data_IF_064540088665
#
_entry.id   IF_064540088665
#
_cell.length_a   1.000
_cell.length_b   1.000
_cell.length_c   1.000
_cell.angle_alpha   90.00
_cell.angle_beta   90.00
_cell.angle_gamma   90.00
#
_symmetry.space_group_name_H-M   'P 1'
#
loop_
_entity.id
_entity.type
_entity.pdbx_description
1 polymer ?
#
# COMPACT_ATOMS: atom_id res chain seq x y z
N UNK A 1 78.27 -15.56 28.87
CA UNK A 1 78.72 -17.06 28.38
C UNK A 1 76.85 -16.97 27.90
N UNK A 2 77.29 -17.62 25.80
CA UNK A 2 77.53 -18.61 25.11
C UNK A 2 75.83 -19.49 25.59
N UNK A 3 74.94 -19.72 24.23
CA UNK A 3 75.08 -19.85 23.02
C UNK A 3 73.86 -19.52 22.06
N UNK A 4 73.74 -19.38 21.27
CA UNK A 4 74.11 -20.00 19.72
C UNK A 4 73.16 -20.91 19.67
N UNK A 5 72.29 -20.64 18.24
CA UNK A 5 71.65 -21.48 17.25
C UNK A 5 70.26 -21.45 17.53
N UNK A 6 69.31 -21.81 16.83
CA UNK A 6 69.69 -21.60 15.21
C UNK A 6 68.09 -21.82 14.28
N UNK A 7 68.73 -20.90 12.73
CA UNK A 7 67.83 -20.50 12.05
C UNK A 7 67.03 -21.80 11.71
N UNK A 8 66.03 -22.01 11.05
CA UNK A 8 64.73 -22.85 10.13
C UNK A 8 63.70 -22.28 9.90
N UNK A 9 64.22 -21.10 8.53
CA UNK A 9 63.25 -21.35 7.55
C UNK A 9 62.39 -22.07 6.94
N UNK A 10 61.41 -22.10 7.42
CA UNK A 10 60.62 -23.06 6.46
C UNK A 10 59.79 -22.22 5.68
N UNK A 11 60.17 -21.99 3.88
CA UNK A 11 59.07 -21.56 3.23
C UNK A 11 57.60 -22.49 2.96
N UNK A 12 56.73 -21.88 3.78
CA UNK A 12 55.60 -21.88 2.89
C UNK A 12 54.78 -21.84 1.95
N UNK A 13 54.85 -22.36 0.74
CA UNK A 13 54.61 -21.78 -0.51
C UNK A 13 52.80 -21.99 -0.42
N UNK A 14 51.89 -20.73 -0.20
CA UNK A 14 50.74 -20.71 -0.25
C UNK A 14 50.05 -20.80 -1.74
N UNK A 15 49.59 -21.93 -2.18
CA UNK A 15 49.44 -21.83 -3.50
C UNK A 15 47.77 -21.30 -3.33
N UNK A 16 47.80 -20.34 -3.92
CA UNK A 16 46.23 -19.58 -3.73
C UNK A 16 45.26 -19.77 -5.08
N UNK A 17 44.71 -21.15 -4.52
CA UNK A 17 43.84 -21.60 -5.90
C UNK A 17 42.37 -20.33 -5.98
N UNK A 18 42.44 -19.96 -6.89
CA UNK A 18 41.86 -18.86 -6.84
C UNK A 18 40.39 -19.71 -7.83
N UNK A 19 39.29 -20.00 -6.67
CA UNK A 19 38.26 -20.93 -7.23
C UNK A 19 37.38 -19.89 -7.98
N UNK A 20 37.15 -19.84 -8.78
CA UNK A 20 36.40 -18.40 -10.37
C UNK A 20 34.86 -19.16 -9.90
N UNK A 21 33.82 -18.61 -8.53
CA UNK A 21 32.59 -19.03 -8.64
C UNK A 21 32.16 -18.15 -9.84
N UNK A 22 31.72 -19.29 -10.57
CA UNK A 22 31.08 -18.96 -11.88
C UNK A 22 29.79 -18.91 -11.52
N UNK A 23 29.66 -17.21 -11.35
CA UNK A 23 28.00 -16.74 -11.52
C UNK A 23 27.14 -17.70 -12.20
N UNK A 24 26.03 -18.31 -12.23
CA UNK A 24 24.92 -18.47 -12.98
C UNK A 24 23.89 -17.67 -13.06
N UNK A 25 24.42 -16.80 -14.50
CA UNK A 25 23.19 -15.92 -14.52
C UNK A 25 22.27 -16.66 -15.20
N UNK A 26 21.42 -16.62 -14.06
CA UNK A 26 19.79 -16.77 -14.58
C UNK A 26 19.12 -16.39 -15.73
N UNK A 27 19.64 -17.12 -16.92
CA UNK A 27 18.91 -16.08 -17.64
C UNK A 27 17.33 -16.61 -17.87
N UNK A 28 16.42 -15.47 -17.29
CA UNK A 28 15.11 -15.26 -17.04
C UNK A 28 14.84 -15.23 -18.02
N UNK A 29 14.27 -16.54 -19.10
CA UNK A 29 14.15 -16.43 -20.42
C UNK A 29 12.91 -15.92 -20.14
N UNK A 30 12.79 -14.50 -20.85
CA UNK A 30 11.24 -14.15 -20.94
C UNK A 30 10.50 -14.41 -21.78
N UNK A 31 10.04 -15.41 -22.18
CA UNK A 31 9.77 -16.63 -23.21
C UNK A 31 8.53 -15.64 -23.80
N UNK A 32 8.79 -15.19 -24.86
CA UNK A 32 7.37 -15.65 -26.16
C UNK A 32 8.38 -16.75 -26.50
N UNK A 33 6.78 -18.24 -26.56
CA UNK A 33 7.32 -18.97 -26.63
C UNK A 33 6.82 -18.79 -27.95
N UNK A 34 7.69 -19.94 -29.08
CA UNK A 34 7.44 -19.77 -30.34
C UNK A 34 5.86 -19.25 -31.44
N UNK A 35 5.09 -20.36 -30.64
CA UNK A 35 4.02 -19.99 -30.99
C UNK A 35 2.77 -18.56 -30.99
N UNK A 36 3.82 -17.35 -30.29
CA UNK A 36 3.70 -16.11 -30.08
C UNK A 36 2.75 -15.70 -28.65
N UNK A 37 2.46 -16.68 -27.88
CA UNK A 37 2.09 -16.63 -27.08
C UNK A 37 2.98 -15.91 -25.85
N UNK A 38 2.21 -15.28 -25.18
CA UNK A 38 3.25 -14.15 -23.62
C UNK A 38 2.59 -14.49 -22.64
N UNK A 39 3.86 -15.18 -21.68
CA UNK A 39 2.98 -14.86 -20.36
C UNK A 39 2.67 -13.35 -19.78
N UNK A 40 1.60 -13.98 -18.94
CA UNK A 40 0.73 -12.98 -18.38
C UNK A 40 0.10 -12.88 -16.78
N UNK A 41 0.27 -12.17 -15.68
CA UNK A 41 -0.47 -12.41 -14.70
C UNK A 41 -1.18 -11.63 -14.59
N UNK A 42 -2.38 -12.21 -13.72
CA UNK A 42 -3.19 -10.96 -12.81
C UNK A 42 -3.01 -11.04 -11.62
N UNK A 43 -3.21 -9.32 -11.92
CA UNK A 43 -2.61 -8.08 -10.50
C UNK A 43 -3.91 -7.83 -10.18
N UNK A 44 -4.04 -7.22 -9.07
CA UNK A 44 -5.12 -6.88 -8.24
C UNK A 44 -5.11 -5.00 -9.17
N UNK A 45 -5.93 -4.34 -9.23
CA UNK A 45 -5.90 -3.00 -9.82
C UNK A 45 -5.39 -2.19 -8.40
N UNK A 46 -5.57 -2.75 -7.33
CA UNK A 46 -5.66 -1.68 -5.96
C UNK A 46 -5.05 -3.13 -4.79
N UNK A 47 -3.80 -2.94 -4.20
CA UNK A 47 -3.06 -3.18 -3.43
C UNK A 47 -3.04 -2.74 -2.49
N UNK A 48 -3.07 -2.83 -0.89
CA UNK A 48 -2.18 -1.39 -0.20
C UNK A 48 -2.12 -2.33 1.82
N UNK A 49 -1.15 -2.21 1.84
CA UNK A 49 -0.51 -2.69 3.45
C UNK A 49 -1.75 -1.54 4.04
N UNK A 50 -2.85 -1.95 5.22
CA UNK A 50 -3.15 -0.78 6.12
C UNK A 50 -1.75 -0.90 6.70
N UNK A 51 -1.66 0.50 7.68
CA UNK A 51 -0.88 0.54 8.99
C UNK A 51 -1.98 1.56 9.58
N UNK A 52 -1.37 0.87 11.02
CA UNK A 52 -1.76 1.90 12.65
C UNK A 52 -1.55 3.47 12.36
N UNK A 53 -2.47 4.64 12.45
CA UNK A 53 -1.79 5.55 12.27
C UNK A 53 -1.95 6.35 13.89
N UNK A 54 -2.08 5.59 14.42
CA UNK A 54 -2.56 6.05 16.33
C UNK A 54 -1.55 5.13 16.64
N UNK A 55 -1.22 5.48 18.26
CA UNK A 55 -0.81 4.19 19.42
C UNK A 55 -1.82 3.99 19.60
N UNK A 56 -2.31 2.55 19.63
CA UNK A 56 -3.78 2.37 20.41
C UNK A 56 -3.55 0.75 20.48
N UNK A 57 -4.74 -0.10 21.35
CA UNK A 57 -4.82 -1.33 21.29
C UNK A 57 -5.96 -1.36 20.21
N UNK A 58 -5.59 -2.61 19.19
CA UNK A 58 -6.65 -3.04 18.44
C UNK A 58 -7.68 -3.62 19.36
N UNK A 59 -9.25 -3.06 19.56
CA UNK A 59 -10.21 -3.51 20.06
C UNK A 59 -11.10 -4.33 18.90
N UNK A 60 -11.20 -3.96 17.66
CA UNK A 60 -12.04 -4.79 16.85
C UNK A 60 -11.13 -5.70 15.88
N UNK A 61 -10.85 -6.30 14.95
CA UNK A 61 -10.45 -6.82 14.01
C UNK A 61 -11.13 -8.33 12.91
N UNK A 62 -12.23 -7.89 13.38
CA UNK A 62 -13.56 -8.75 12.75
C UNK A 62 -13.37 -9.96 11.55
N UNK A 63 -11.89 -9.16 10.20
CA UNK A 63 -12.01 -9.97 9.35
C UNK A 63 -10.74 -10.68 9.44
N UNK A 64 -10.39 -12.17 8.99
CA UNK A 64 -9.49 -13.21 8.84
C UNK A 64 -9.49 -12.96 6.95
N UNK A 65 -7.66 -14.03 6.75
CA UNK A 65 -7.54 -13.73 5.85
C UNK A 65 -8.47 -14.49 4.66
N UNK A 66 -8.43 -14.06 3.46
CA UNK A 66 -9.79 -14.72 2.80
C UNK A 66 -10.76 -13.81 2.82
N UNK A 67 -11.39 -13.55 3.84
CA UNK A 67 -12.51 -12.44 4.15
C UNK A 67 -12.74 -11.50 3.06
N UNK A 68 -13.85 -11.08 2.79
CA UNK A 68 -14.30 -10.44 2.00
C UNK A 68 -15.08 -9.25 2.24
N UNK A 69 -15.18 -7.95 1.72
CA UNK A 69 -15.24 -6.79 2.75
C UNK A 69 -15.47 -5.78 1.73
N UNK A 70 -16.24 -4.96 1.85
CA UNK A 70 -17.09 -4.09 1.02
C UNK A 70 -16.45 -2.24 1.57
N UNK A 71 -16.36 -1.70 0.30
CA UNK A 71 -15.98 -0.15 0.58
C UNK A 71 -16.78 0.61 1.38
N UNK A 72 -16.07 1.40 2.47
CA UNK A 72 -16.36 1.79 3.56
C UNK A 72 -16.73 0.96 4.48
N UNK A 73 -16.36 -0.10 4.66
CA UNK A 73 -16.64 -1.15 5.89
C UNK A 73 -15.11 -0.74 6.58
N UNK A 74 -16.25 -0.71 8.21
CA UNK A 74 -15.12 -0.73 8.80
C UNK A 74 -14.24 -2.13 9.45
N UNK A 75 -12.71 -2.33 9.24
CA UNK A 75 -12.23 -3.24 9.62
C UNK A 75 -11.08 -3.66 10.25
N UNK A 76 -10.94 -2.27 11.00
CA UNK A 76 -9.94 -2.60 12.18
C UNK A 76 -10.89 -1.32 13.04
N UNK A 77 -10.63 -1.48 14.21
CA UNK A 77 -11.12 -0.81 15.38
C UNK A 77 -10.11 -0.43 16.60
N UNK A 78 -10.06 0.46 17.31
CA UNK A 78 -8.89 0.88 18.06
C UNK A 78 -9.57 1.20 19.55
N UNK A 79 -8.99 0.44 20.51
CA UNK A 79 -9.63 1.69 21.55
C UNK A 79 -8.94 2.89 22.10
N UNK A 80 -9.93 3.51 21.80
CA UNK A 80 -9.74 4.93 21.38
C UNK A 80 -10.26 5.93 22.97
N UNK A 81 -10.40 5.44 24.03
CA UNK A 81 -10.69 5.77 25.59
C UNK A 81 -9.75 6.84 25.63
N UNK A 82 -8.50 7.18 25.34
CA UNK A 82 -7.88 8.14 25.76
C UNK A 82 -8.21 9.03 24.66
N UNK A 83 -8.23 8.95 23.55
CA UNK A 83 -8.24 10.17 22.37
C UNK A 83 -9.57 10.79 22.66
N UNK A 84 -10.77 9.88 23.10
CA UNK A 84 -11.78 10.48 23.23
C UNK A 84 -12.15 11.44 24.39
N UNK A 85 -11.58 10.99 25.54
CA UNK A 85 -11.20 12.22 26.86
C UNK A 85 -10.38 12.94 26.91
N UNK A 86 -9.76 12.99 25.41
CA UNK A 86 -8.36 14.67 25.20
C UNK A 86 -9.50 15.51 24.29
N UNK A 87 -10.67 14.67 23.34
CA UNK A 87 -11.22 15.18 22.65
C UNK A 87 -12.46 16.05 23.84
N UNK A 88 -12.99 15.50 24.66
CA UNK A 88 -13.91 16.16 25.57
C UNK A 88 -13.27 17.13 26.35
N UNK A 89 -12.06 16.95 26.95
CA UNK A 89 -11.46 18.07 27.32
C UNK A 89 -10.83 19.44 26.31
N UNK A 90 -10.42 19.22 25.44
CA UNK A 90 -10.57 20.09 24.69
C UNK A 90 -11.94 20.35 24.39
N UNK A 91 -13.00 19.87 23.96
CA UNK A 91 -14.20 20.72 23.90
C UNK A 91 -14.40 21.56 25.11
N UNK A 92 -14.34 21.07 26.48
CA UNK A 92 -14.71 22.01 27.38
C UNK A 92 -14.15 23.09 27.56
N UNK A 93 -12.75 23.03 27.30
CA UNK A 93 -11.65 24.12 26.89
C UNK A 93 -12.33 25.34 26.08
N UNK A 94 -13.05 24.29 25.06
CA UNK A 94 -13.55 25.60 23.76
C UNK A 94 -14.84 26.17 24.30
N UNK A 95 -15.43 25.53 25.22
CA UNK A 95 -16.57 26.13 25.87
C UNK A 95 -16.29 27.41 27.13
N UNK A 96 -15.16 27.01 27.78
CA UNK A 96 -15.29 27.80 29.09
C UNK A 96 -14.78 29.24 27.68
N UNK A 97 -13.13 28.92 27.15
CA UNK A 97 -13.11 29.98 26.38
C UNK A 97 -14.10 31.07 26.01
N UNK A 98 -15.29 30.07 24.94
CA UNK A 98 -16.26 30.99 24.39
C UNK A 98 -16.99 31.89 25.77
N UNK A 99 -17.39 31.09 26.33
CA UNK A 99 -17.80 32.21 28.09
C UNK A 99 -17.09 32.86 27.90
N UNK A 100 -16.32 33.06 28.62
CA UNK A 100 -15.19 34.43 28.66
C UNK A 100 -15.52 35.43 27.25
N UNK A 101 -14.93 34.78 26.52
CA UNK A 101 -15.29 35.78 25.27
C UNK A 101 -16.53 36.60 25.22
N UNK A 102 -17.88 35.88 25.20
CA UNK A 102 -19.15 36.01 24.84
C UNK A 102 -18.95 37.22 26.51
N UNK A 103 -18.65 37.03 28.13
CA UNK A 103 -18.96 38.00 28.59
C UNK A 103 -17.52 39.06 28.80
N UNK A 104 -16.58 39.36 28.17
CA UNK A 104 -16.01 39.98 27.66
C UNK A 104 -16.17 40.94 26.58
N UNK A 105 -17.01 40.45 25.77
CA UNK A 105 -18.32 41.33 24.73
C UNK A 105 -19.22 42.33 25.44
N UNK A 106 -19.73 41.93 25.97
CA UNK A 106 -20.96 42.08 27.24
C UNK A 106 -19.94 43.24 27.92
N UNK A 107 -18.82 43.31 28.22
CA UNK A 107 -18.68 44.40 29.74
C UNK A 107 -17.53 45.36 28.48
N UNK A 108 -17.26 45.40 27.13
CA UNK A 108 -17.06 45.94 26.44
C UNK A 108 -17.51 47.02 25.63
N UNK A 109 -18.89 46.44 25.50
CA UNK A 109 -20.74 47.08 24.94
C UNK A 109 -20.93 48.21 26.33
N UNK A 110 -20.65 47.86 27.47
CA UNK A 110 -20.41 48.67 28.89
C UNK A 110 -19.32 49.79 29.22
N UNK A 111 -18.45 49.64 27.98
CA UNK A 111 -17.44 50.39 28.28
C UNK A 111 -16.60 50.10 29.77
N UNK A 112 -16.59 48.93 30.04
CA UNK A 112 -16.19 48.60 31.79
C UNK A 112 -14.65 47.66 31.01
N UNK A 113 -14.70 47.72 29.69
CA UNK A 113 -12.67 47.13 29.33
C UNK A 113 -12.76 47.23 28.20
N UNK A 114 -11.30 47.04 27.88
CA UNK A 114 -11.14 47.42 26.69
C UNK A 114 -11.10 46.40 25.52
N UNK A 115 -10.93 47.30 24.23
CA UNK A 115 -10.77 45.92 23.02
C UNK A 115 -9.86 45.27 23.11
N UNK A 116 -9.00 45.30 23.74
CA UNK A 116 -7.48 44.72 23.72
C UNK A 116 -7.69 43.30 24.49
N UNK A 117 -8.65 43.54 25.57
CA UNK A 117 -9.72 42.34 26.45
C UNK A 117 -10.12 41.33 25.99
N UNK A 118 -11.32 42.38 24.97
CA UNK A 118 -12.02 41.08 23.60
C UNK A 118 -11.21 40.36 22.54
N UNK A 119 -9.66 41.12 22.25
CA UNK A 119 -9.28 40.33 21.32
C UNK A 119 -8.37 39.50 21.23
N UNK A 120 -7.82 39.38 23.19
CA UNK A 120 -7.49 38.32 23.70
C UNK A 120 -7.95 37.46 23.70
N UNK A 121 -9.50 37.14 24.31
CA UNK A 121 -10.11 36.65 24.28
C UNK A 121 -10.69 35.30 23.43
N UNK A 122 -11.02 36.62 21.99
CA UNK A 122 -11.00 36.06 20.88
C UNK A 122 -9.84 35.16 20.65
N UNK A 123 -8.60 35.50 20.77
CA UNK A 123 -7.63 34.75 20.25
C UNK A 123 -7.45 33.58 21.36
N UNK A 124 -7.99 33.26 22.33
CA UNK A 124 -7.75 32.25 23.21
C UNK A 124 -8.78 31.00 23.03
N UNK A 125 -10.35 31.49 22.30
CA UNK A 125 -11.08 31.03 21.80
C UNK A 125 -10.73 30.22 20.60
N UNK A 126 -9.90 30.82 19.80
CA UNK A 126 -9.02 30.13 18.56
C UNK A 126 -8.04 29.18 19.36
N UNK A 127 -7.46 29.31 19.73
CA UNK A 127 -6.60 28.17 20.18
C UNK A 127 -7.11 27.11 20.53
N UNK A 128 -7.97 27.05 21.53
CA UNK A 128 -8.70 25.86 22.01
C UNK A 128 -9.57 25.52 21.42
N UNK A 129 -10.31 26.65 20.24
CA UNK A 129 -10.86 25.34 18.97
C UNK A 129 -9.96 24.49 18.00
N UNK A 130 -8.78 25.22 17.92
CA UNK A 130 -7.45 24.53 17.14
C UNK A 130 -7.32 23.05 17.67
N UNK A 131 -7.11 23.06 18.90
CA UNK A 131 -6.73 22.04 19.85
C UNK A 131 -8.07 21.03 20.07
N UNK A 132 -9.08 21.77 19.88
CA UNK A 132 -10.44 20.75 19.98
C UNK A 132 -10.46 20.16 18.61
N UNK A 133 -10.08 20.09 17.83
CA UNK A 133 -9.73 20.45 16.15
C UNK A 133 -9.12 18.83 15.72
N UNK A 134 -7.39 19.29 16.08
CA UNK A 134 -6.44 18.18 16.64
C UNK A 134 -6.91 17.39 17.30
N UNK A 135 -7.43 17.33 18.16
CA UNK A 135 -8.42 16.10 19.10
C UNK A 135 -9.31 15.30 18.64
N UNK A 136 -9.97 15.55 17.63
CA UNK A 136 -11.11 15.51 16.89
C UNK A 136 -10.54 14.43 15.56
N UNK A 137 -9.51 15.40 14.77
CA UNK A 137 -8.79 14.11 14.23
C UNK A 137 -8.23 12.69 14.54
N UNK A 138 -7.47 13.14 15.94
CA UNK A 138 -7.02 11.83 16.07
C UNK A 138 -7.88 10.86 16.22
N UNK A 139 -9.15 11.32 17.35
CA UNK A 139 -10.47 10.85 17.05
C UNK A 139 -11.15 9.71 16.13
N UNK A 140 -10.81 10.69 15.04
CA UNK A 140 -11.50 9.92 13.61
C UNK A 140 -10.69 8.87 12.71
N UNK A 141 -9.14 8.71 13.94
CA UNK A 141 -8.46 7.57 13.50
C UNK A 141 -8.63 6.24 14.30
N UNK A 142 -9.70 6.44 15.27
CA UNK A 142 -9.86 5.26 15.62
C UNK A 142 -10.75 3.98 14.96
N UNK A 143 -10.61 4.26 13.94
CA UNK A 143 -11.22 3.29 12.80
C UNK A 143 -10.61 3.04 11.64
N UNK A 144 -10.07 2.41 11.10
CA UNK A 144 -10.08 2.15 9.35
C UNK A 144 -10.66 1.44 8.88
N UNK A 145 -11.39 2.19 7.92
CA UNK A 145 -12.32 2.12 6.90
C UNK A 145 -11.93 1.44 6.07
N UNK A 146 -12.18 0.71 4.86
CA UNK A 146 -11.59 -0.20 3.90
C UNK A 146 -11.77 0.96 2.44
N UNK A 147 -10.89 1.08 1.81
CA UNK A 147 -10.58 2.16 0.77
C UNK A 147 -11.91 1.56 -0.71
N UNK A 148 -11.83 0.85 -0.45
CA UNK A 148 -12.19 -0.46 -1.94
C UNK A 148 -12.94 -1.31 -1.53
N UNK A 149 -13.65 -2.28 -2.10
CA UNK A 149 -14.25 -3.67 -2.33
C UNK A 149 -13.32 -4.53 -2.50
N UNK A 150 -12.87 -5.51 -1.68
CA UNK A 150 -12.19 -6.52 -1.77
C UNK A 150 -11.99 -7.91 -0.82
N UNK A 151 -10.72 -8.05 -0.42
CA UNK A 151 -10.72 -9.35 0.47
C UNK A 151 -9.32 -9.24 1.10
N UNK A 152 -9.19 -9.68 2.21
CA UNK A 152 -7.92 -9.43 3.29
C UNK A 152 -7.28 -10.46 2.52
N UNK A 153 -5.53 -10.44 2.27
CA UNK A 153 -4.47 -10.89 1.91
C UNK A 153 -3.90 -11.53 2.67
N UNK A 154 -3.30 -10.76 3.48
CA UNK A 154 -2.43 -10.69 4.84
C UNK A 154 -3.30 -10.38 6.06
N UNK A 155 -3.14 -10.82 6.97
CA UNK A 155 -2.98 -10.40 8.63
C UNK A 155 -1.74 -10.30 9.37
N UNK A 156 -1.43 -8.86 9.97
CA UNK A 156 0.16 -8.81 10.12
C UNK A 156 -0.10 -8.84 11.81
N UNK A 157 -1.73 -8.51 12.68
CA UNK A 157 -1.58 -8.62 14.12
C UNK A 157 -2.78 -9.01 14.03
N UNK A 158 -2.75 -9.52 15.84
CA UNK A 158 -4.06 -9.70 15.94
C UNK A 158 -4.81 -8.85 17.25
N UNK A 159 -6.21 -9.23 17.64
CA UNK A 159 -6.71 -8.36 18.19
C UNK A 159 -6.22 -8.50 19.91
N UNK A 160 -6.80 -7.55 20.05
CA UNK A 160 -5.99 -6.89 21.90
C UNK A 160 -4.98 -6.72 21.49
N UNK A 161 -3.76 -6.60 20.66
CA UNK A 161 -2.47 -6.51 20.68
C UNK A 161 -2.45 -4.51 20.39
N UNK A 162 -1.21 -4.33 20.73
CA UNK A 162 -0.78 -2.80 21.06
C UNK A 162 -0.43 -2.55 19.60
N UNK A 163 -0.39 -1.44 19.31
CA UNK A 163 0.14 -1.25 17.91
C UNK A 163 0.83 -0.04 18.00
N UNK A 164 1.72 0.32 17.01
CA UNK A 164 2.29 2.40 17.06
C UNK A 164 1.94 2.55 15.99
N UNK A 165 2.10 3.66 15.48
CA UNK A 165 2.34 4.32 14.12
C UNK A 165 3.25 3.76 13.56
N UNK A 166 2.39 3.32 12.31
CA UNK A 166 3.43 2.52 10.66
C UNK A 166 3.50 1.32 11.07
N UNK A 167 3.29 0.51 11.62
CA UNK A 167 2.78 -0.86 12.30
C UNK A 167 1.74 -1.21 10.98
N UNK A 168 2.23 -2.38 9.96
CA UNK A 168 1.21 -2.96 9.14
C UNK A 168 -0.13 -3.69 10.09
N UNK A 169 -1.24 -3.90 9.91
CA UNK A 169 -2.19 -4.17 10.15
C UNK A 169 -2.92 -5.18 9.17
N UNK A 170 -2.72 -4.87 7.86
CA UNK A 170 -3.76 -5.93 7.40
C UNK A 170 -3.26 -5.86 5.82
N UNK A 171 -2.98 -6.70 4.83
CA UNK A 171 -2.84 -6.36 3.28
C UNK A 171 -4.25 -6.68 2.98
N UNK A 172 -4.42 -5.42 1.99
CA UNK A 172 -6.31 -6.02 1.42
C UNK A 172 -5.69 -5.86 -0.08
N UNK A 173 -6.55 -6.77 -0.89
CA UNK A 173 -6.13 -6.54 -2.23
C UNK A 173 -7.94 -6.21 -2.87
N UNK A 174 -8.22 -5.82 -4.05
CA UNK A 174 -8.91 -5.49 -4.69
C UNK A 174 -9.24 -6.87 -5.56
N UNK A 175 -10.46 -7.49 -5.93
CA UNK A 175 -11.01 -8.59 -6.39
C UNK A 175 -11.79 -8.81 -7.49
N UNK A 176 -12.39 -7.21 -7.74
CA UNK A 176 -13.58 -6.93 -8.41
C UNK A 176 -12.92 -6.82 -10.07
N UNK A 177 -11.75 -6.13 -9.99
CA UNK A 177 -11.30 -5.44 -11.03
C UNK A 177 -9.59 -6.25 -11.64
N UNK A 178 -9.92 -7.41 -12.38
CA UNK A 178 -7.87 -7.95 -11.96
C UNK A 178 -7.72 -6.93 -13.28
N UNK A 179 -5.99 -6.49 -13.37
CA UNK A 179 -5.11 -6.03 -14.55
C UNK A 179 -4.65 -7.34 -15.07
N UNK A 180 -4.32 -7.52 -15.94
CA UNK A 180 -3.57 -8.72 -16.74
C UNK A 180 -1.94 -7.52 -17.47
N UNK A 181 -1.14 -8.58 -16.41
CA UNK A 181 0.43 -7.57 -17.14
C UNK A 181 0.87 -8.33 -17.87
N UNK A 182 1.26 -8.09 -18.80
CA UNK A 182 2.22 -8.60 -19.75
C UNK A 182 3.69 -7.83 -20.24
N UNK A 183 4.79 -8.70 -20.52
CA UNK A 183 5.92 -8.19 -20.89
C UNK A 183 6.02 -8.55 -22.53
N UNK A 184 5.53 -7.71 -23.56
CA UNK A 184 5.41 -7.68 -25.28
C UNK A 184 6.98 -7.34 -25.95
N UNK A 185 7.64 -8.11 -26.88
CA UNK A 185 8.41 -7.56 -27.72
C UNK A 185 8.32 -5.96 -28.62
N UNK A 186 8.81 -4.70 -27.93
CA UNK A 186 8.65 -3.79 -28.89
C UNK A 186 8.22 -2.96 -29.89
N UNK A 187 8.31 -4.06 -30.97
CA UNK A 187 8.36 -3.84 -31.99
C UNK A 187 6.76 -4.59 -32.76
N UNK A 188 5.77 -4.92 -31.53
CA UNK A 188 4.24 -5.35 -31.26
C UNK A 188 3.64 -3.77 -31.14
N UNK A 189 4.30 -2.75 -30.96
CA UNK A 189 3.75 -1.22 -30.78
C UNK A 189 3.45 -0.48 -32.53
N UNK A 190 3.97 -1.63 -33.25
CA UNK A 190 3.43 -1.19 -34.72
C UNK A 190 2.29 -1.07 -34.81
N UNK A 191 1.57 -2.57 -34.40
CA UNK A 191 -0.09 -3.03 -34.54
C UNK A 191 -0.70 -2.94 -32.62
N UNK A 192 0.07 -3.07 -32.02
CA UNK A 192 -0.54 -3.20 -30.85
C UNK A 192 -1.20 -1.79 -30.27
N UNK A 193 -2.62 -1.89 -30.01
CA UNK A 193 -2.76 -0.43 -29.74
C UNK A 193 -4.19 -0.65 -28.62
N UNK A 194 -4.22 0.30 -27.44
CA UNK A 194 -5.66 0.00 -26.57
C UNK A 194 -6.53 -0.56 -27.18
N UNK A 195 -7.36 -1.16 -26.86
CA UNK A 195 -8.68 -1.96 -27.08
C UNK A 195 -8.47 -3.25 -28.23
N UNK A 196 -7.17 -3.42 -28.65
CA UNK A 196 -6.65 -4.86 -29.28
C UNK A 196 -7.22 -6.09 -28.44
N UNK A 197 -8.27 -6.64 -29.27
CA UNK A 197 -8.79 -7.82 -28.07
C UNK A 197 -7.72 -9.64 -28.33
N UNK A 198 -7.78 -9.99 -27.03
CA UNK A 198 -7.10 -11.15 -27.03
C UNK A 198 -7.57 -12.43 -25.98
N UNK A 199 -7.04 -13.32 -26.24
CA UNK A 199 -7.66 -14.01 -25.09
C UNK A 199 -6.42 -14.15 -23.78
N UNK A 200 -6.99 -15.24 -22.60
CA UNK A 200 -5.98 -14.90 -21.81
C UNK A 200 -6.28 -16.99 -21.28
N UNK A 201 -5.41 -17.58 -21.47
CA UNK A 201 -5.35 -19.30 -20.60
C UNK A 201 -4.56 -19.12 -19.66
N UNK A 202 -6.07 -18.96 -18.22
CA UNK A 202 -5.60 -19.27 -16.94
C UNK A 202 -4.85 -20.62 -16.54
N UNK A 203 -3.37 -20.73 -16.50
CA UNK A 203 -3.56 -21.77 -15.82
C UNK A 203 -4.17 -22.73 -14.70
N UNK A 204 -4.07 -22.12 -13.66
CA UNK A 204 -4.83 -22.64 -12.53
C UNK A 204 -6.28 -22.75 -12.46
N UNK A 205 -6.66 -22.60 -13.65
CA UNK A 205 -8.47 -22.38 -13.61
C UNK A 205 -8.98 -23.89 -14.75
N UNK A 206 -7.70 -23.83 -15.99
CA UNK A 206 -7.66 -24.71 -16.95
C UNK A 206 -8.70 -23.86 -18.22
N UNK A 207 -9.15 -22.91 -17.75
CA UNK A 207 -9.92 -21.64 -18.88
C UNK A 207 -9.46 -20.47 -19.72
N UNK A 208 -10.34 -20.45 -20.69
CA UNK A 208 -9.71 -19.01 -21.34
C UNK A 208 -10.66 -18.17 -20.99
N UNK A 209 -10.10 -16.81 -21.52
CA UNK A 209 -11.24 -16.05 -20.89
C UNK A 209 -11.11 -14.59 -22.01
N UNK A 210 -11.81 -14.22 -22.47
CA UNK A 210 -11.65 -12.99 -23.53
C UNK A 210 -11.03 -11.93 -22.62
N UNK A 211 -10.22 -11.04 -23.27
CA UNK A 211 -9.35 -9.77 -22.99
C UNK A 211 -8.86 -8.49 -23.68
N UNK A 212 -9.10 -7.46 -23.22
CA UNK A 212 -8.86 -5.98 -24.04
C UNK A 212 -7.35 -5.35 -23.51
N UNK A 213 -6.55 -5.28 -24.95
CA UNK A 213 -5.55 -4.26 -24.11
C UNK A 213 -5.95 -2.81 -23.68
N UNK A 214 -6.20 -2.70 -22.62
CA UNK A 214 -6.16 -1.39 -21.61
C UNK A 214 -5.42 -0.16 -21.77
N UNK A 215 -3.76 -0.75 -21.71
CA UNK A 215 -2.89 0.54 -21.90
C UNK A 215 -1.71 0.35 -22.14
N UNK A 216 -0.47 0.79 -22.99
CA UNK A 216 0.70 0.27 -22.92
C UNK A 216 1.60 1.04 -22.16
N UNK A 217 2.60 0.59 -22.25
CA UNK A 217 3.52 1.11 -20.97
C UNK A 217 4.42 2.47 -21.62
N UNK A 218 4.43 3.56 -21.07
CA UNK A 218 5.07 4.42 -21.29
C UNK A 218 6.79 4.52 -22.09
N UNK A 219 7.05 3.31 -21.35
CA UNK A 219 9.19 3.16 -21.76
C UNK A 219 8.71 1.75 -22.04
N UNK A 220 10.31 1.52 -22.83
CA UNK A 220 10.65 0.25 -23.59
C UNK A 220 11.91 0.08 -23.43
N UNK A 221 12.00 -0.98 -22.42
CA UNK A 221 13.59 -1.46 -21.93
C UNK A 221 14.16 -1.51 -23.12
N UNK A 222 15.31 -0.41 -23.47
CA UNK A 222 16.38 -0.54 -24.26
C UNK A 222 17.25 -2.08 -24.23
N UNK A 223 17.16 -2.99 -23.17
CA UNK A 223 17.98 -4.19 -23.23
C UNK A 223 17.30 -5.28 -23.93
N UNK A 224 16.23 -5.79 -23.21
CA UNK A 224 15.51 -6.11 -23.57
C UNK A 224 14.59 -5.99 -25.25
N UNK A 225 14.43 -4.81 -25.17
CA UNK A 225 13.59 -4.32 -26.35
C UNK A 225 11.90 -4.86 -26.51
N UNK A 226 11.54 -4.49 -25.06
CA UNK A 226 10.22 -5.21 -24.52
C UNK A 226 9.71 -3.90 -23.86
N UNK A 227 8.16 -3.87 -23.74
CA UNK A 227 7.57 -2.98 -22.85
C UNK A 227 6.53 -3.52 -22.39
N UNK A 228 6.05 -2.93 -21.37
CA UNK A 228 4.87 -3.59 -20.59
C UNK A 228 3.56 -2.97 -21.00
N UNK A 229 2.38 -4.12 -20.88
CA UNK A 229 0.99 -3.89 -21.71
C UNK A 229 0.26 -4.38 -20.70
N UNK A 230 -0.51 -3.81 -20.81
CA UNK A 230 -1.84 -4.04 -19.30
C UNK A 230 -3.15 -4.12 -20.21
N UNK A 231 -3.89 -5.31 -20.34
CA UNK A 231 -4.90 -6.06 -20.27
C UNK A 231 -6.05 -5.86 -18.97
N UNK A 232 -7.43 -6.12 -19.56
CA UNK A 232 -8.16 -6.57 -18.71
C UNK A 232 -9.45 -7.45 -19.11
N UNK A 233 -9.62 -8.43 -18.17
CA UNK A 233 -10.91 -9.24 -18.61
C UNK A 233 -11.82 -8.89 -18.88
N UNK A 234 -12.28 -9.31 -20.20
CA UNK A 234 -14.28 -8.81 -20.16
C UNK A 234 -15.12 -9.36 -19.73
N UNK A 235 -15.58 -8.17 -18.44
CA UNK A 235 -16.63 -8.94 -17.56
C UNK A 235 -16.40 -9.11 -16.47
N UNK A 236 -17.48 -9.51 -15.41
CA UNK A 236 -16.66 -10.09 -14.33
C UNK A 236 -16.73 -11.48 -14.17
N UNK A 237 -15.69 -11.88 -13.86
CA UNK A 237 -15.39 -13.53 -13.71
C UNK A 237 -15.25 -13.90 -12.70
N UNK A 238 -15.94 -14.31 -11.57
CA UNK A 238 -16.28 -15.56 -10.38
C UNK A 238 -14.79 -16.19 -10.85
N UNK A 239 -13.93 -16.57 -9.79
CA UNK A 239 -13.27 -17.29 -9.88
C UNK A 239 -11.66 -17.22 -9.75
N UNK A 240 -11.46 -15.57 -10.61
CA UNK A 240 -10.32 -15.29 -11.08
C UNK A 240 -9.97 -14.57 -9.79
N UNK A 241 -8.42 -14.82 -9.41
CA UNK A 241 -8.01 -14.14 -8.11
C UNK A 241 -6.49 -13.40 -8.22
N UNK A 242 -6.26 -12.40 -7.77
CA UNK A 242 -5.04 -11.91 -8.33
C UNK A 242 -3.90 -13.05 -7.48
N UNK A 243 -2.49 -12.83 -8.80
CA UNK A 243 -1.54 -13.95 -8.55
C UNK A 243 -1.84 -14.78 -9.52
N UNK A 244 -2.77 -15.27 -10.22
CA UNK A 244 -3.09 -16.26 -11.24
C UNK A 244 -2.13 -15.91 -12.29
N UNK A 245 -1.62 -16.76 -12.95
CA UNK A 245 -0.74 -16.83 -14.05
C UNK A 245 -1.41 -17.48 -15.35
N UNK A 246 -0.98 -17.10 -16.33
CA UNK A 246 -1.35 -17.69 -17.70
C UNK A 246 -1.07 -17.45 -19.31
N UNK A 247 -1.03 -17.59 -20.27
CA UNK A 247 -0.69 -16.97 -21.54
C UNK A 247 -1.64 -16.44 -22.61
N UNK A 248 -1.52 -14.97 -22.51
CA UNK A 248 -2.16 -14.16 -23.58
C UNK A 248 -2.26 -14.63 -25.11
N UNK A 249 -2.82 -14.87 -25.75
CA UNK A 249 -2.67 -15.52 -26.66
C UNK A 249 -3.64 -14.13 -27.71
N UNK A 250 -2.49 -13.54 -28.69
CA UNK A 250 -2.87 -12.86 -29.79
C UNK A 250 -3.34 -12.92 -31.00
N UNK A 251 -5.13 -12.83 -31.49
CA UNK A 251 -5.06 -13.02 -32.98
C UNK A 251 -3.63 -12.84 -33.90
N UNK A 252 -3.41 -13.91 -34.68
CA UNK A 252 -2.35 -14.35 -35.45
C UNK A 252 -2.77 -13.36 -36.73
N UNK A 253 -2.20 -12.15 -36.64
CA UNK A 253 -2.33 -11.58 -38.03
C UNK A 253 -1.04 -12.08 -38.89
N UNK A 254 -1.73 -12.77 -40.12
CA UNK A 254 -0.97 -12.71 -41.31
C UNK A 254 -0.66 -11.73 -42.01
#
# INVERSE_FOLDING_TARGET
MTRCAGLVVLLVSLVSTCTATSAIAQNVNLASDKDGRIRTQLNPRNAVTLSSEIAARIASLPLREGDAFRAGQQIVGFDCALYQSQLRKAEAATEAANAVLQSDQRMAELNSIGKFEVEQAQARLKEAQAEAASARLLVGRCGIAAPFAGRVAKRHVAAHQYVTPGNPLLDIVETGQLELQMIVPSKWLAWLRPGAGFSVDVEELGKSYPAKVQRVGAQIDPVSQTVAVFGVVDGNQPGLLPGMSGWAVFPTRK
#
